data_IF_242513029714
#
_entry.id   IF_242513029714
#
_cell.length_a   1.000
_cell.length_b   1.000
_cell.length_c   1.000
_cell.angle_alpha   90.00
_cell.angle_beta   90.00
_cell.angle_gamma   90.00
#
_symmetry.space_group_name_H-M   'P 1'
#
loop_
_entity.id
_entity.type
_entity.pdbx_description
1 polymer ?
#
# COMPACT_ATOMS: atom_id res chain seq x y z
N UNK A 1 -4.94 -3.68 13.95
CA UNK A 1 -5.96 -3.14 13.07
C UNK A 1 -6.69 -3.80 12.03
N UNK A 2 -8.12 -3.22 12.37
CA UNK A 2 -9.25 -3.71 11.51
C UNK A 2 -10.11 -3.13 11.18
N UNK A 3 -11.03 -3.25 10.12
CA UNK A 3 -11.88 -2.03 9.84
C UNK A 3 -11.55 -0.98 9.23
N UNK A 4 -10.53 -0.71 9.49
CA UNK A 4 -9.77 0.79 8.88
C UNK A 4 -10.16 1.38 7.37
N UNK A 5 -10.00 2.09 7.22
CA UNK A 5 -9.83 2.79 5.58
C UNK A 5 -8.82 3.69 5.65
N UNK A 6 -7.69 2.52 4.70
CA UNK A 6 -6.27 3.09 4.11
C UNK A 6 -6.32 4.57 2.90
N UNK A 7 -5.59 4.88 3.24
CA UNK A 7 -5.41 5.83 2.19
C UNK A 7 -3.56 6.12 1.86
N UNK A 8 -3.15 5.53 1.10
CA UNK A 8 -1.62 5.36 0.38
C UNK A 8 -0.97 7.03 0.08
N UNK A 9 -0.29 7.37 0.22
CA UNK A 9 0.43 8.56 -0.11
C UNK A 9 1.99 8.21 -0.34
N UNK A 10 2.11 8.51 -1.72
CA UNK A 10 3.72 8.98 -2.11
C UNK A 10 4.62 10.59 -1.66
N UNK A 11 4.91 10.43 -0.62
CA UNK A 11 4.98 11.97 -0.22
C UNK A 11 5.64 13.10 -1.27
N UNK A 12 6.47 12.69 -1.47
CA UNK A 12 7.39 13.62 -2.90
C UNK A 12 5.77 13.86 -3.97
N UNK A 13 4.85 13.71 -3.86
CA UNK A 13 3.89 13.90 -5.11
C UNK A 13 2.21 14.02 -4.51
N UNK A 14 2.11 14.11 -2.75
CA UNK A 14 0.77 14.57 -2.67
C UNK A 14 0.31 16.11 -2.49
N UNK A 15 1.29 16.88 -1.61
CA UNK A 15 1.34 17.73 -1.63
C UNK A 15 2.75 18.83 -1.20
N UNK A 16 3.07 19.62 -1.43
CA UNK A 16 4.15 21.16 -1.25
C UNK A 16 3.73 21.83 -0.59
N UNK A 17 4.19 22.19 0.81
CA UNK A 17 4.13 22.63 1.54
C UNK A 17 4.53 24.49 1.06
N UNK A 18 4.17 25.41 1.63
CA UNK A 18 5.05 26.71 1.72
C UNK A 18 6.12 26.83 1.84
N UNK A 19 6.41 26.38 3.15
CA UNK A 19 7.55 26.09 3.76
C UNK A 19 9.04 25.39 2.97
N UNK A 20 8.61 24.20 2.21
CA UNK A 20 9.98 23.97 1.91
C UNK A 20 10.71 24.44 0.36
N UNK A 21 11.13 25.29 0.56
CA UNK A 21 11.64 25.93 -0.64
C UNK A 21 13.36 25.52 -0.89
N UNK A 22 13.86 24.72 0.01
CA UNK A 22 14.99 24.27 0.05
C UNK A 22 15.68 22.93 -1.24
N UNK A 23 14.82 22.42 -1.63
CA UNK A 23 14.76 21.28 -2.88
C UNK A 23 15.44 21.42 -3.83
N UNK A 24 16.54 21.82 -3.97
CA UNK A 24 17.09 21.81 -5.61
C UNK A 24 16.40 20.74 -6.82
N UNK A 25 16.31 21.43 -8.29
CA UNK A 25 15.91 20.46 -9.19
C UNK A 25 14.47 20.60 -9.14
N UNK A 26 13.85 20.83 -8.44
CA UNK A 26 12.17 20.38 -8.68
C UNK A 26 12.01 21.14 -9.68
N UNK A 27 10.81 20.00 -10.10
CA UNK A 27 9.78 20.37 -11.49
C UNK A 27 8.57 20.96 -10.90
N UNK A 28 8.36 21.33 -11.73
CA UNK A 28 6.63 22.48 -11.55
C UNK A 28 5.84 20.93 -11.36
N UNK A 29 5.14 21.39 -10.19
CA UNK A 29 3.89 20.84 -9.26
C UNK A 29 2.88 19.73 -10.21
N UNK A 30 2.61 20.64 -11.91
CA UNK A 30 1.60 19.63 -12.81
C UNK A 30 2.51 19.16 -14.23
N UNK A 31 3.74 19.15 -13.76
CA UNK A 31 4.95 19.01 -14.86
C UNK A 31 4.75 17.25 -14.93
N UNK A 32 4.76 17.00 -16.44
CA UNK A 32 4.78 15.36 -16.69
C UNK A 32 6.22 14.60 -15.68
N UNK A 33 5.96 13.49 -15.22
CA UNK A 33 6.97 12.92 -14.49
C UNK A 33 7.37 12.02 -15.23
N UNK A 34 8.47 11.35 -14.15
CA UNK A 34 10.07 10.33 -15.18
C UNK A 34 10.26 10.02 -13.53
N UNK A 35 11.22 9.17 -14.04
CA UNK A 35 11.54 8.00 -12.88
C UNK A 35 12.72 9.12 -12.11
N UNK A 36 13.46 10.10 -12.12
CA UNK A 36 14.29 10.64 -10.90
C UNK A 36 13.50 11.82 -10.98
N UNK A 37 12.65 12.43 -11.63
CA UNK A 37 12.16 13.84 -11.08
C UNK A 37 11.97 13.77 -9.60
N UNK A 38 11.88 15.06 -9.20
CA UNK A 38 11.74 15.26 -7.82
C UNK A 38 10.42 17.04 -7.73
N UNK A 39 9.34 16.09 -7.33
CA UNK A 39 7.99 17.59 -7.26
C UNK A 39 7.83 18.29 -6.22
N UNK A 40 9.18 17.86 -4.50
CA UNK A 40 8.82 18.46 -3.60
C UNK A 40 7.38 18.59 -2.60
N UNK A 41 6.54 17.55 -2.77
CA UNK A 41 5.80 16.90 -1.61
C UNK A 41 6.67 16.85 -0.50
N UNK A 42 5.54 17.25 0.80
CA UNK A 42 6.45 16.84 1.81
C UNK A 42 5.66 16.44 3.21
N UNK A 43 6.20 16.50 4.07
CA UNK A 43 5.47 15.75 5.72
C UNK A 43 4.84 16.74 6.16
N UNK A 44 4.95 18.48 5.94
CA UNK A 44 4.26 19.52 6.08
C UNK A 44 2.71 19.53 5.33
N UNK A 45 3.17 19.36 3.65
CA UNK A 45 2.18 19.18 3.22
C UNK A 45 1.39 17.82 3.54
N UNK A 46 1.42 17.02 3.24
CA UNK A 46 1.00 16.41 4.19
C UNK A 46 -0.29 16.26 5.55
N UNK A 47 0.06 17.47 6.79
CA UNK A 47 0.40 17.57 7.43
C UNK A 47 -1.09 18.65 7.11
N UNK A 48 -1.60 19.69 6.21
CA UNK A 48 -2.15 20.42 5.63
C UNK A 48 -3.34 20.37 5.43
N UNK A 49 -2.97 18.79 4.63
CA UNK A 49 -4.32 17.76 4.00
C UNK A 49 -5.12 17.19 5.18
N UNK A 50 -4.50 17.13 6.19
CA UNK A 50 -5.45 16.06 7.34
C UNK A 50 -6.80 16.53 7.20
N UNK A 51 -7.05 17.73 7.00
CA UNK A 51 -8.57 17.87 6.65
C UNK A 51 -9.43 17.23 5.68
N UNK A 52 -8.73 17.06 4.60
CA UNK A 52 -9.44 16.75 3.27
C UNK A 52 -9.84 14.81 3.86
N UNK A 53 -8.44 14.27 4.04
CA UNK A 53 -8.81 13.40 4.47
C UNK A 53 -9.68 12.31 5.73
N UNK A 54 -9.38 13.74 6.59
CA UNK A 54 -10.80 13.04 7.67
C UNK A 54 -11.88 13.28 7.01
N UNK A 55 -12.49 14.47 6.41
CA UNK A 55 -13.54 14.90 5.57
C UNK A 55 -14.20 13.80 4.80
N UNK A 56 -12.74 12.93 4.12
CA UNK A 56 -13.17 11.42 2.67
C UNK A 56 -13.53 10.63 4.03
N UNK A 57 -12.92 10.33 5.26
CA UNK A 57 -13.59 9.71 6.32
C UNK A 57 -12.56 8.34 6.26
N UNK A 58 -10.87 8.58 5.99
CA UNK A 58 -9.98 7.79 5.79
C UNK A 58 -9.71 7.65 7.54
N UNK A 59 -9.25 6.67 7.72
CA UNK A 59 -8.84 6.20 9.22
C UNK A 59 -7.59 5.99 9.48
N UNK A 60 -6.51 5.71 8.30
CA UNK A 60 -5.21 5.34 8.37
C UNK A 60 -4.52 5.74 7.28
N UNK A 61 -3.26 6.52 7.34
CA UNK A 61 -2.53 6.63 6.08
C UNK A 61 -1.70 5.46 6.26
N UNK A 62 -0.83 5.11 5.08
CA UNK A 62 0.44 4.33 4.67
C UNK A 62 1.42 5.37 3.73
N UNK A 63 2.44 5.58 4.46
CA UNK A 63 3.56 6.58 3.88
C UNK A 63 4.04 5.71 2.85
N UNK A 64 4.84 5.93 1.83
CA UNK A 64 5.74 4.96 0.90
C UNK A 64 7.36 5.64 1.90
N UNK A 65 8.18 5.54 1.57
CA UNK A 65 9.63 5.21 2.24
C UNK A 65 9.57 6.91 2.40
N UNK A 66 9.97 6.75 3.81
CA UNK A 66 10.79 8.57 4.10
C UNK A 66 11.74 8.69 4.60
N UNK A 67 12.72 7.65 4.83
CA UNK A 67 13.88 7.50 5.46
C UNK A 67 14.79 8.10 4.69
N UNK A 68 16.11 9.05 5.22
CA UNK A 68 17.33 9.23 3.76
C UNK A 68 17.42 8.07 2.62
N UNK A 69 17.60 8.66 1.72
CA UNK A 69 18.16 8.09 0.28
C UNK A 69 18.44 9.10 -0.76
N UNK A 70 18.95 8.81 -2.05
CA UNK A 70 19.18 9.35 -2.78
C UNK A 70 18.21 9.11 -4.06
N UNK A 71 17.35 8.20 -4.18
CA UNK A 71 16.27 8.85 -5.07
C UNK A 71 15.05 9.22 -4.93
N UNK A 72 14.20 9.66 -5.56
CA UNK A 72 13.04 9.62 -5.56
C UNK A 72 11.90 9.11 -5.08
N UNK A 73 12.01 7.95 -4.63
CA UNK A 73 11.46 6.97 -4.18
C UNK A 73 11.44 6.65 -3.04
N UNK A 74 13.03 6.53 -2.47
CA UNK A 74 13.37 6.27 -1.24
C UNK A 74 13.62 5.04 -1.05
N UNK A 75 13.53 4.03 -1.52
CA UNK A 75 13.55 2.63 -1.71
C UNK A 75 15.02 2.06 -1.10
N UNK A 76 16.01 3.19 -2.05
CA UNK A 76 17.75 3.03 -1.67
C UNK A 76 17.73 3.57 -0.25
N UNK A 77 17.55 3.30 0.89
CA UNK A 77 17.95 3.64 2.50
C UNK A 77 19.28 4.22 2.46
N UNK A 78 19.75 5.56 3.06
CA UNK A 78 20.89 5.85 3.15
C UNK A 78 20.66 5.61 4.62
N UNK A 79 20.10 6.26 5.67
CA UNK A 79 19.69 6.03 7.23
C UNK A 79 18.75 6.13 7.48
N UNK A 80 18.04 4.66 8.16
CA UNK A 80 16.94 4.70 8.92
C UNK A 80 16.83 5.62 9.64
N UNK A 81 16.94 5.95 10.62
CA UNK A 81 17.22 6.84 12.01
C UNK A 81 16.71 8.43 11.22
N UNK A 82 17.12 8.76 10.32
CA UNK A 82 16.60 10.20 9.71
C UNK A 82 15.45 9.87 8.86
N UNK A 83 15.02 11.29 9.01
CA UNK A 83 14.27 11.34 7.72
C UNK A 83 14.49 12.09 6.01
N UNK A 84 14.52 12.14 4.94
CA UNK A 84 15.14 12.27 4.37
C UNK A 84 14.82 14.06 3.83
N UNK A 85 15.93 15.13 3.52
CA UNK A 85 15.53 16.70 3.76
C UNK A 85 14.83 16.92 2.74
N UNK A 86 14.34 16.18 1.91
CA UNK A 86 13.37 16.62 0.85
C UNK A 86 11.89 16.43 1.75
N UNK A 87 11.40 16.21 2.50
CA UNK A 87 10.50 15.36 3.35
C UNK A 87 10.23 16.14 4.34
N UNK A 88 11.37 16.95 5.29
CA UNK A 88 11.59 17.51 6.08
C UNK A 88 12.48 17.29 7.45
N UNK A 89 12.09 16.88 8.36
CA UNK A 89 12.76 16.83 9.67
C UNK A 89 12.09 15.59 10.26
N UNK A 90 12.82 15.26 11.33
CA UNK A 90 12.09 14.12 12.86
C UNK A 90 10.98 15.33 13.46
N UNK A 91 11.37 16.25 13.56
CA UNK A 91 9.97 17.22 14.23
C UNK A 91 8.88 17.38 13.60
N UNK A 92 9.23 17.43 12.55
CA UNK A 92 8.08 17.58 11.44
C UNK A 92 7.46 16.09 11.21
N UNK A 93 7.90 14.98 11.48
CA UNK A 93 7.00 13.70 11.20
C UNK A 93 6.44 13.71 12.75
N UNK A 94 7.51 13.88 14.01
CA UNK A 94 6.01 13.79 15.26
C UNK A 94 4.91 14.74 14.96
N UNK A 95 5.43 16.08 14.71
CA UNK A 95 4.06 16.68 14.44
C UNK A 95 3.01 15.89 12.90
N UNK A 96 3.06 15.65 12.33
CA UNK A 96 2.33 14.74 11.81
C UNK A 96 2.06 14.10 12.27
N UNK A 97 2.64 12.95 12.86
CA UNK A 97 1.65 11.60 13.52
C UNK A 97 1.22 11.75 14.80
N UNK A 98 0.89 13.30 15.50
CA UNK A 98 0.41 13.83 16.80
C UNK A 98 -0.99 14.47 15.82
N UNK A 99 -0.15 15.49 14.57
CA UNK A 99 -1.93 15.78 13.53
C UNK A 99 -2.87 14.84 13.34
N UNK A 100 -2.26 13.53 12.77
CA UNK A 100 -2.62 12.32 12.40
C UNK A 100 -3.83 11.76 13.63
N UNK A 101 -3.28 11.60 14.68
CA UNK A 101 -3.62 11.04 15.97
C UNK A 101 -5.27 11.80 16.74
N UNK A 102 -4.76 12.71 16.51
CA UNK A 102 -5.83 14.13 17.03
C UNK A 102 -7.20 13.73 16.25
N UNK A 103 -7.02 13.48 14.95
CA UNK A 103 -7.69 13.22 13.76
C UNK A 103 -8.25 11.95 14.04
N UNK A 104 -7.96 10.86 15.05
CA UNK A 104 -8.00 9.67 14.85
C UNK A 104 -7.54 8.99 13.77
N UNK A 105 -6.41 9.47 12.87
CA UNK A 105 -6.01 8.84 11.67
C UNK A 105 -4.41 8.24 12.09
N UNK A 106 -4.31 6.51 12.11
CA UNK A 106 -3.44 5.77 12.29
C UNK A 106 -2.36 6.02 11.06
N UNK A 107 -0.97 5.98 11.35
CA UNK A 107 -0.07 6.10 10.67
C UNK A 107 0.80 4.73 10.41
N UNK A 108 0.84 4.34 9.25
CA UNK A 108 1.88 2.82 8.74
C UNK A 108 3.07 3.57 7.82
N UNK A 109 4.30 3.82 8.25
CA UNK A 109 5.36 3.62 7.36
C UNK A 109 5.99 2.17 6.42
N UNK A 110 7.14 2.54 5.46
CA UNK A 110 7.42 1.70 4.79
C UNK A 110 8.75 1.29 5.65
N UNK A 111 8.63 -0.44 5.65
CA UNK A 111 9.99 -0.61 6.18
C UNK A 111 10.93 -1.31 5.45
N UNK A 112 11.38 -1.00 4.43
CA UNK A 112 12.74 -1.06 3.55
C UNK A 112 13.90 -2.12 4.00
N UNK A 113 13.88 -3.30 4.66
CA UNK A 113 14.84 -4.18 5.05
C UNK A 113 15.40 -4.99 4.18
N UNK A 114 15.15 -5.55 3.10
CA UNK A 114 16.02 -6.15 2.11
C UNK A 114 16.80 -5.85 1.30
N UNK A 115 16.73 -4.26 1.66
CA UNK A 115 18.34 -3.66 0.80
C UNK A 115 18.21 -2.67 1.30
N UNK A 116 19.69 -1.91 0.69
CA UNK A 116 20.30 -0.37 1.09
C UNK A 116 20.54 0.41 0.18
N UNK A 117 20.92 1.61 0.35
CA UNK A 117 21.84 2.11 -0.74
C UNK A 117 23.02 1.98 -0.80
N UNK A 118 23.90 2.17 -1.78
CA UNK A 118 25.52 2.22 -1.91
C UNK A 118 26.06 2.68 -0.67
N UNK A 119 25.49 4.45 -0.41
CA UNK A 119 25.81 4.76 0.39
C UNK A 119 25.38 4.57 1.48
N UNK A 120 24.35 3.70 2.14
CA UNK A 120 24.34 3.10 3.62
C UNK A 120 25.79 3.20 4.21
N UNK A 121 25.96 3.23 5.61
CA UNK A 121 27.08 3.16 6.38
C UNK A 121 27.97 1.82 6.39
N UNK A 122 27.63 0.97 5.75
CA UNK A 122 27.84 -0.62 6.08
C UNK A 122 28.70 -0.63 4.66
N UNK A 123 27.70 -0.32 3.64
CA UNK A 123 28.24 -0.60 2.57
C UNK A 123 29.29 0.24 1.48
N UNK A 124 28.99 1.23 2.02
CA UNK A 124 30.16 2.59 2.15
C UNK A 124 31.57 2.39 2.86
N UNK A 125 31.54 1.35 4.01
CA UNK A 125 32.75 0.82 4.46
C UNK A 125 33.23 -0.03 3.50
N UNK A 126 32.27 -1.33 3.60
CA UNK A 126 32.67 -2.12 2.35
C UNK A 126 33.35 -1.29 1.25
N UNK A 127 32.78 -0.89 0.29
CA UNK A 127 33.56 -0.09 -0.94
C UNK A 127 35.16 0.52 -0.62
N UNK A 128 35.14 0.88 1.08
CA UNK A 128 36.70 1.73 1.07
C UNK A 128 37.64 0.77 1.52
N UNK A 129 37.19 -0.26 2.38
CA UNK A 129 38.03 -1.07 3.11
C UNK A 129 37.84 -2.27 2.81
N UNK A 130 37.24 -2.95 1.68
CA UNK A 130 37.18 -4.02 0.87
C UNK A 130 36.69 -5.65 1.72
N UNK A 131 37.77 -6.37 1.58
CA UNK A 131 37.93 -7.66 2.43
C UNK A 131 38.27 -7.28 4.27
N UNK A 132 38.83 -6.04 4.23
CA UNK A 132 38.76 -5.54 5.30
C UNK A 132 37.49 -5.02 6.61
N UNK A 133 36.50 -5.09 5.72
CA UNK A 133 35.82 -3.87 6.30
C UNK A 133 34.94 -4.52 7.72
N UNK A 134 34.93 -4.05 8.62
CA UNK A 134 33.91 -4.99 9.50
C UNK A 134 32.61 -5.39 9.31
N UNK A 135 32.12 -4.57 7.94
CA UNK A 135 30.42 -5.15 8.08
C UNK A 135 30.39 -5.86 6.67
N UNK A 136 31.98 -6.76 6.47
CA UNK A 136 31.93 -7.52 4.87
C UNK A 136 30.57 -8.38 5.01
N UNK A 137 30.10 -9.14 6.02
CA UNK A 137 29.55 -10.16 6.29
C UNK A 137 28.08 -9.49 6.25
N UNK A 138 27.26 -8.41 6.48
CA UNK A 138 26.53 -7.79 6.55
C UNK A 138 25.36 -7.67 5.02
N UNK A 139 26.37 -8.24 3.96
CA UNK A 139 25.65 -8.24 2.37
C UNK A 139 26.44 -9.78 2.42
N UNK A 140 26.03 -10.59 0.93
CA UNK A 140 26.64 -11.25 -0.02
C UNK A 140 27.70 -10.71 -0.86
N UNK A 141 28.57 -10.80 -0.90
CA UNK A 141 29.87 -10.26 -1.64
C UNK A 141 30.59 -11.83 -2.58
N UNK A 142 30.18 -11.52 -3.98
CA UNK A 142 30.95 -12.56 -4.50
C UNK A 142 32.30 -12.70 -5.31
N UNK A 143 32.69 -11.02 -5.15
CA UNK A 143 34.57 -11.37 -5.36
C UNK A 143 34.55 -9.92 -4.60
N UNK A 144 36.17 -9.41 -4.51
CA UNK A 144 36.50 -8.07 -4.26
C UNK A 144 37.57 -7.93 -5.92
N UNK A 145 37.67 -6.46 -5.89
CA UNK A 145 37.07 -5.46 -5.47
C UNK A 145 36.17 -5.10 -5.59
N UNK A 146 35.24 -4.75 -4.55
CA UNK A 146 33.29 -4.65 -4.59
C UNK A 146 33.77 -3.08 -5.22
N UNK A 147 32.80 -3.17 -6.10
CA UNK A 147 32.24 -1.93 -7.16
C UNK A 147 31.00 -1.95 -7.27
N UNK A 148 30.30 -0.64 -7.49
CA UNK A 148 29.05 -0.15 -7.57
C UNK A 148 29.29 0.20 -9.72
N UNK A 149 29.13 -1.54 -10.10
CA UNK A 149 29.19 -1.20 -11.35
C UNK A 149 28.68 -2.72 -12.15
N UNK A 150 27.85 -2.94 -13.31
CA UNK A 150 27.69 -3.34 -13.83
C UNK A 150 28.27 -4.55 -14.42
N UNK A 151 28.28 -6.18 -14.44
CA UNK A 151 27.32 -6.73 -13.57
C UNK A 151 27.98 -6.96 -12.18
N UNK A 152 27.21 -6.58 -11.27
CA UNK A 152 27.44 -6.34 -9.68
C UNK A 152 28.18 -7.42 -9.18
N UNK A 153 29.06 -7.57 -8.45
CA UNK A 153 29.93 -8.69 -7.52
C UNK A 153 29.28 -8.53 -6.21
N UNK A 154 28.21 -8.32 -6.46
CA UNK A 154 27.35 -8.93 -4.78
C UNK A 154 25.90 -8.89 -4.98
N UNK A 155 25.09 -9.13 -4.02
CA UNK A 155 23.90 -10.04 -3.99
C UNK A 155 23.33 -8.12 -4.04
N UNK A 156 22.24 -8.09 -4.92
CA UNK A 156 21.30 -7.02 -5.18
C UNK A 156 20.00 -7.17 -5.42
N UNK A 157 19.11 -6.58 -4.98
CA UNK A 157 17.41 -6.66 -5.25
C UNK A 157 17.30 -6.67 -7.28
N UNK A 158 16.51 -7.02 -7.57
CA UNK A 158 15.71 -7.16 -9.41
C UNK A 158 17.33 -6.51 -10.04
N UNK A 159 18.35 -7.02 -9.66
CA UNK A 159 19.79 -7.06 -10.86
C UNK A 159 20.13 -5.09 -10.56
N UNK A 160 19.44 -4.56 -9.91
CA UNK A 160 19.29 -2.70 -9.04
C UNK A 160 20.83 -3.04 -8.79
N UNK A 161 21.91 -2.40 -9.35
CA UNK A 161 23.06 -2.52 -8.73
C UNK A 161 23.63 -1.14 -7.45
N UNK A 162 22.32 -0.70 -7.31
CA UNK A 162 21.96 0.83 -6.29
C UNK A 162 21.50 0.07 -5.15
N UNK A 163 21.03 -1.10 -5.26
CA UNK A 163 20.24 -1.60 -3.84
C UNK A 163 20.81 -2.95 -3.50
N UNK A 164 22.37 -2.89 -3.02
CA UNK A 164 23.39 -4.28 -2.58
C UNK A 164 22.14 -4.65 -1.37
N UNK A 165 21.62 -5.89 -1.54
CA UNK A 165 20.96 -6.71 -0.08
C UNK A 165 21.34 -7.45 0.72
N UNK A 166 21.14 -6.49 2.41
CA UNK A 166 21.19 -7.00 3.05
C UNK A 166 21.35 -8.59 3.78
N UNK A 167 22.52 -9.32 4.29
CA UNK A 167 22.34 -10.61 4.68
C UNK A 167 21.05 -10.85 6.24
N UNK A 168 20.00 -10.58 6.03
CA UNK A 168 19.26 -10.65 7.10
C UNK A 168 19.63 -12.14 7.98
N UNK A 169 20.32 -12.90 7.70
CA UNK A 169 20.50 -14.05 8.82
C UNK A 169 21.56 -13.31 9.42
N UNK A 170 22.37 -12.48 9.05
CA UNK A 170 23.30 -11.68 10.12
C UNK A 170 22.57 -11.23 11.44
N UNK A 171 23.53 -11.74 12.26
CA UNK A 171 23.06 -10.99 13.78
C UNK A 171 23.24 -9.76 14.23
N UNK A 172 23.70 -9.20 13.27
CA UNK A 172 23.97 -7.99 13.52
C UNK A 172 23.35 -7.03 12.95
N UNK A 173 22.97 -7.54 11.88
CA UNK A 173 21.93 -7.13 10.95
C UNK A 173 20.85 -6.93 11.37
N UNK A 174 20.32 -8.75 11.59
CA UNK A 174 19.19 -8.74 12.58
C UNK A 174 18.96 -7.71 13.47
N UNK A 175 20.23 -7.14 14.71
CA UNK A 175 19.61 -6.68 15.87
C UNK A 175 19.54 -4.82 15.55
N UNK A 176 20.24 -4.51 14.33
CA UNK A 176 20.30 -3.36 13.72
C UNK A 176 18.71 -3.21 13.19
N UNK A 177 18.13 -3.93 12.70
CA UNK A 177 17.14 -3.59 12.21
C UNK A 177 15.82 -3.87 13.10
N UNK A 178 15.85 -4.15 14.07
CA UNK A 178 15.34 -4.30 15.25
C UNK A 178 15.39 -3.20 16.07
N UNK A 179 16.32 -2.59 15.92
CA UNK A 179 16.53 -1.23 17.15
C UNK A 179 16.53 0.21 16.26
N UNK A 180 16.63 -0.38 14.81
CA UNK A 180 15.26 0.75 13.81
C UNK A 180 14.16 0.67 14.15
N UNK A 181 12.95 -0.36 14.02
CA UNK A 181 11.56 -0.71 14.60
C UNK A 181 11.59 0.10 15.96
N UNK A 182 12.37 -0.38 16.61
CA UNK A 182 11.87 0.20 17.90
C UNK A 182 12.13 1.62 18.06
N UNK A 183 13.07 2.30 17.47
CA UNK A 183 13.38 3.67 16.85
C UNK A 183 11.95 4.14 16.66
N UNK A 184 11.73 3.64 15.23
CA UNK A 184 10.00 4.52 14.79
C UNK A 184 8.74 4.06 15.42
N UNK A 185 9.08 2.77 16.45
CA UNK A 185 7.76 2.66 17.50
C UNK A 185 7.96 3.68 18.82
N UNK A 186 8.82 4.19 19.29
CA UNK A 186 9.04 5.36 20.21
C UNK A 186 9.03 6.55 19.05
N UNK A 187 8.43 6.81 17.88
CA UNK A 187 7.85 8.24 17.09
C UNK A 187 6.49 7.67 17.41
N UNK A 188 5.78 6.87 18.10
CA UNK A 188 4.53 6.42 17.79
C UNK A 188 3.65 6.18 16.38
N UNK A 189 4.11 5.31 15.47
CA UNK A 189 3.81 4.77 14.77
C UNK A 189 2.75 4.09 14.61
N UNK A 190 1.92 3.72 13.89
CA UNK A 190 1.01 2.62 14.46
C UNK A 190 1.23 1.58 13.62
N UNK A 191 1.63 1.16 12.45
CA UNK A 191 2.27 0.21 11.62
C UNK A 191 3.37 -0.15 10.61
N UNK A 192 3.61 -0.96 10.17
CA UNK A 192 4.96 -1.10 9.38
C UNK A 192 4.71 -1.70 7.75
N UNK A 193 4.30 -1.30 6.90
CA UNK A 193 4.28 -1.95 5.43
C UNK A 193 5.70 -2.47 5.51
N UNK A 194 5.86 -4.19 4.97
CA UNK A 194 7.24 -4.21 4.97
C UNK A 194 7.43 -4.85 3.49
N UNK A 195 8.16 -4.35 2.69
CA UNK A 195 8.90 -3.81 1.75
C UNK A 195 9.48 -5.44 1.28
N UNK A 196 8.95 -6.18 0.23
CA UNK A 196 9.36 -7.45 -0.83
C UNK A 196 9.97 -8.23 0.46
N UNK A 197 9.03 -8.91 1.47
CA UNK A 197 9.09 -9.79 2.64
C UNK A 197 9.65 -11.21 2.36
N UNK A 198 9.38 -11.64 1.27
CA UNK A 198 10.10 -12.78 0.69
C UNK A 198 11.05 -13.22 0.18
N UNK A 199 12.09 -11.70 0.44
CA UNK A 199 13.16 -12.18 0.33
C UNK A 199 14.27 -11.66 1.76
N UNK A 200 13.22 -11.25 2.90
CA UNK A 200 13.59 -11.09 4.00
C UNK A 200 13.69 -12.88 4.61
N UNK A 201 15.07 -13.49 5.16
CA UNK A 201 15.04 -14.45 5.69
C UNK A 201 13.77 -15.07 7.12
N UNK A 202 13.36 -16.09 7.51
CA UNK A 202 12.19 -16.84 8.30
C UNK A 202 12.60 -16.12 9.80
N UNK A 203 13.74 -15.74 10.07
CA UNK A 203 14.81 -15.83 11.16
C UNK A 203 14.79 -14.05 11.65
N UNK A 204 14.67 -13.55 10.05
CA UNK A 204 14.69 -12.26 10.37
C UNK A 204 13.28 -11.49 10.96
N UNK A 205 12.19 -12.22 9.92
CA UNK A 205 10.85 -12.45 9.87
C UNK A 205 10.24 -12.31 11.59
N UNK A 206 10.75 -13.71 12.37
CA UNK A 206 10.12 -14.15 13.46
C UNK A 206 11.10 -12.81 14.24
N UNK A 207 12.03 -12.31 14.14
CA UNK A 207 12.51 -11.28 15.09
C UNK A 207 11.37 -10.24 14.93
N UNK A 208 11.28 -9.79 13.83
CA UNK A 208 10.28 -8.29 13.52
C UNK A 208 9.39 -8.86 14.24
N UNK A 209 8.45 -10.10 14.25
CA UNK A 209 7.22 -10.11 15.22
C UNK A 209 7.12 -10.07 16.49
N UNK A 210 8.53 -10.83 16.85
CA UNK A 210 8.68 -10.88 18.62
C UNK A 210 9.47 -9.42 19.13
N UNK A 211 9.80 -8.16 18.26
CA UNK A 211 10.27 -7.07 18.52
C UNK A 211 9.19 -5.97 18.74
N UNK A 212 8.17 -6.06 18.33
CA UNK A 212 7.23 -5.03 18.08
C UNK A 212 5.65 -5.18 18.38
N UNK A 213 4.57 -5.05 18.97
CA UNK A 213 3.40 -4.95 18.68
C UNK A 213 2.22 -4.12 17.59
N UNK A 214 3.44 -3.44 16.85
CA UNK A 214 3.06 -2.56 15.60
C UNK A 214 1.95 -3.70 14.66
N UNK A 215 1.35 -2.88 13.97
CA UNK A 215 0.57 -3.58 12.60
C UNK A 215 1.66 -3.53 11.81
N UNK A 216 1.82 -5.10 11.43
CA UNK A 216 2.26 -5.44 10.06
C UNK A 216 1.55 -5.91 8.89
N UNK A 217 1.50 -5.75 8.25
CA UNK A 217 1.36 -5.44 6.91
C UNK A 217 2.61 -6.01 5.63
N UNK A 218 2.57 -6.82 4.96
CA UNK A 218 3.76 -7.34 4.28
C UNK A 218 3.21 -7.33 2.42
N UNK A 219 4.28 -6.74 2.06
CA UNK A 219 3.84 -6.44 0.35
C UNK A 219 4.04 -7.84 -0.43
N UNK A 220 3.45 -8.65 -0.67
CA UNK A 220 2.73 -9.86 -0.98
C UNK A 220 1.95 -10.28 -2.17
N UNK A 221 2.88 -10.26 -3.60
CA UNK A 221 2.19 -10.31 -4.78
C UNK A 221 1.62 -11.93 -5.13
N UNK A 222 1.61 -12.69 -4.02
CA UNK A 222 0.89 -14.14 -4.11
C UNK A 222 0.42 -14.44 -3.06
N UNK A 223 -0.17 -15.62 -2.97
CA UNK A 223 -0.61 -16.58 -1.64
C UNK A 223 0.39 -15.93 -0.26
N UNK A 224 0.10 -15.33 0.50
CA UNK A 224 0.39 -15.15 1.54
C UNK A 224 0.60 -15.63 2.41
N UNK A 225 -0.12 -17.31 2.66
CA UNK A 225 -0.04 -18.42 3.34
C UNK A 225 1.62 -18.58 4.64
N UNK A 226 2.42 -18.71 3.59
CA UNK A 226 3.85 -18.72 4.85
C UNK A 226 3.75 -17.79 5.69
N UNK A 227 3.43 -16.59 5.79
CA UNK A 227 3.75 -15.44 6.11
C UNK A 227 2.35 -14.65 6.87
N UNK A 228 0.97 -15.34 6.63
CA UNK A 228 -0.07 -14.98 7.91
C UNK A 228 -0.47 -16.26 8.31
N UNK A 229 -0.96 -16.07 9.53
CA UNK A 229 -0.60 -15.02 10.73
C UNK A 229 0.78 -15.10 11.37
N UNK A 230 1.56 -15.73 10.92
CA UNK A 230 3.16 -16.08 11.48
C UNK A 230 3.98 -15.21 11.69
N UNK A 231 4.08 -14.06 10.69
CA UNK A 231 5.28 -12.87 10.65
C UNK A 231 4.54 -11.83 10.65
N UNK A 232 2.84 -11.82 9.89
CA UNK A 232 2.15 -10.27 9.76
C UNK A 232 0.81 -10.45 9.91
N UNK A 233 -0.24 -9.44 10.51
CA UNK A 233 -1.35 -9.03 10.59
C UNK A 233 -2.17 -9.19 9.64
N UNK A 234 -1.55 -8.80 8.50
CA UNK A 234 -2.34 -8.75 7.23
C UNK A 234 -1.27 -8.83 5.60
N UNK A 235 -1.83 -8.66 4.76
CA UNK A 235 -0.75 -8.61 3.33
C UNK A 235 -1.55 -7.62 2.24
N UNK A 236 -0.75 -6.54 2.13
CA UNK A 236 -0.87 -6.44 0.41
C UNK A 236 -1.74 -7.18 -0.59
N UNK A 237 -3.11 -7.52 -0.18
CA UNK A 237 -4.25 -8.56 -1.13
C UNK A 237 -4.04 -8.27 -2.66
N UNK A 238 -3.00 -8.81 -3.44
CA UNK A 238 -2.59 -8.57 -4.56
C UNK A 238 -3.53 -9.75 -5.17
N UNK A 239 -3.84 -11.38 -4.39
CA UNK A 239 -4.81 -11.83 -4.78
C UNK A 239 -6.01 -11.77 -4.98
N UNK A 240 -6.50 -10.72 -4.42
CA UNK A 240 -8.23 -10.33 -4.37
C UNK A 240 -8.09 -9.86 -5.37
N UNK A 241 -7.13 -8.23 -5.06
CA UNK A 241 -7.16 -7.59 -6.64
C UNK A 241 -6.96 -8.30 -8.04
N UNK A 242 -6.35 -9.46 -8.22
CA UNK A 242 -6.17 -10.19 -9.71
C UNK A 242 -7.49 -10.83 -9.64
N UNK A 243 -8.18 -11.46 -8.55
CA UNK A 243 -9.30 -11.98 -8.55
C UNK A 243 -10.80 -10.54 -9.10
N UNK A 244 -10.46 -9.65 -8.78
CA UNK A 244 -11.27 -8.45 -9.10
C UNK A 244 -11.32 -8.35 -10.27
N UNK A 245 -9.73 -8.01 -11.09
CA UNK A 245 -9.60 -7.71 -12.01
C UNK A 245 -10.12 -8.67 -13.34
N UNK A 246 -10.47 -10.06 -12.86
CA UNK A 246 -10.34 -11.05 -13.84
C UNK A 246 -11.75 -10.90 -14.06
N UNK A 247 -12.90 -10.74 -12.95
CA UNK A 247 -13.91 -10.60 -13.16
C UNK A 247 -14.34 -9.09 -13.77
N UNK A 248 -14.29 -8.10 -13.06
CA UNK A 248 -14.92 -6.42 -13.58
C UNK A 248 -13.83 -6.10 -15.31
N UNK A 249 -12.81 -6.39 -15.11
CA UNK A 249 -11.63 -5.89 -16.07
C UNK A 249 -11.68 -6.92 -17.34
N UNK A 250 -11.17 -7.91 -17.30
CA UNK A 250 -10.87 -9.15 -18.10
C UNK A 250 -12.25 -9.58 -18.42
N UNK A 251 -13.34 -9.80 -17.59
CA UNK A 251 -14.31 -10.58 -17.58
C UNK A 251 -14.32 -11.88 -18.08
N UNK A 252 -12.96 -12.40 -17.60
CA UNK A 252 -12.92 -13.81 -17.86
C UNK A 252 -13.41 -15.20 -16.88
N UNK A 253 -14.17 -14.68 -15.74
CA UNK A 253 -14.33 -15.79 -14.89
C UNK A 253 -15.96 -15.39 -14.35
N UNK A 254 -16.74 -16.85 -14.63
CA UNK A 254 -18.15 -16.26 -13.88
C UNK A 254 -18.57 -15.89 -12.47
N UNK A 255 -19.71 -16.08 -11.69
CA UNK A 255 -19.89 -15.74 -10.57
C UNK A 255 -19.33 -17.08 -9.61
N UNK A 256 -19.18 -18.43 -10.14
CA UNK A 256 -19.12 -19.20 -9.14
C UNK A 256 -17.94 -19.47 -9.35
N UNK A 257 -16.64 -18.81 -10.19
CA UNK A 257 -15.68 -19.28 -10.35
C UNK A 257 -14.85 -17.98 -8.96
N UNK A 258 -15.44 -17.21 -9.07
CA UNK A 258 -16.05 -16.08 -8.85
C UNK A 258 -15.44 -16.25 -6.82
N UNK A 259 -16.24 -16.72 -6.83
CA UNK A 259 -16.92 -17.50 -5.30
C UNK A 259 -16.02 -18.48 -4.91
N UNK A 260 -15.57 -19.74 -6.16
CA UNK A 260 -14.18 -20.29 -5.40
C UNK A 260 -13.05 -19.84 -5.09
N UNK A 261 -12.38 -19.09 -6.07
CA UNK A 261 -11.12 -18.25 -5.78
C UNK A 261 -11.51 -17.23 -4.50
N UNK A 262 -12.23 -16.82 -4.18
CA UNK A 262 -12.32 -16.00 -3.06
C UNK A 262 -12.68 -16.83 -1.88
N UNK A 263 -13.38 -17.82 -1.63
CA UNK A 263 -13.19 -18.93 -0.50
C UNK A 263 -11.78 -19.39 -0.32
N UNK A 264 -11.10 -19.75 -1.76
CA UNK A 264 -9.89 -19.92 -1.35
C UNK A 264 -8.85 -18.66 -0.46
N UNK A 265 -8.90 -17.69 -0.89
CA UNK A 265 -8.35 -16.61 -0.38
C UNK A 265 -8.58 -16.10 1.34
N UNK A 266 -10.34 -16.34 1.30
CA UNK A 266 -10.51 -15.91 3.07
C UNK A 266 -9.93 -17.42 3.49
N UNK A 267 -9.95 -18.76 3.04
CA UNK A 267 -9.15 -20.11 4.04
C UNK A 267 -7.81 -19.86 3.88
N UNK A 268 -6.93 -18.88 3.27
CA UNK A 268 -6.10 -18.91 3.37
C UNK A 268 -5.84 -17.86 4.30
N UNK A 269 -6.11 -16.67 4.75
CA UNK A 269 -6.14 -15.87 5.48
C UNK A 269 -6.74 -16.15 6.81
N UNK A 270 -7.78 -16.95 6.84
CA UNK A 270 -8.85 -17.00 8.15
C UNK A 270 -9.18 -15.69 8.38
N UNK A 271 -9.39 -15.25 9.56
CA UNK A 271 -9.31 -14.06 10.50
C UNK A 271 -8.88 -12.73 10.16
N UNK A 272 -7.45 -12.58 9.69
CA UNK A 272 -6.23 -12.11 9.25
C UNK A 272 -6.83 -11.39 8.11
N UNK A 273 -7.89 -12.30 7.01
CA UNK A 273 -8.24 -11.73 6.11
C UNK A 273 -8.97 -9.63 6.21
N UNK A 274 -9.38 -9.86 7.27
CA UNK A 274 -9.73 -8.41 8.08
C UNK A 274 -8.32 -7.51 8.05
N UNK A 275 -7.29 -7.86 8.27
CA UNK A 275 -6.31 -6.96 7.98
C UNK A 275 -5.78 -6.88 6.98
N UNK A 276 -6.00 -7.89 6.21
CA UNK A 276 -5.51 -7.14 4.28
C UNK A 276 -5.80 -6.02 3.81
N UNK A 277 -4.84 -5.32 3.26
CA UNK A 277 -5.43 -4.36 2.16
C UNK A 277 -6.12 -4.50 1.00
N UNK A 278 -7.22 -4.43 1.11
CA UNK A 278 -8.40 -4.77 -0.30
C UNK A 278 -7.72 -3.15 -1.25
N UNK A 279 -6.84 -3.15 -2.43
CA UNK A 279 -6.32 -2.62 -3.26
C UNK A 279 -6.60 -2.86 -4.71
N UNK A 280 -7.10 -1.60 -5.66
CA UNK A 280 -6.94 -1.11 -6.95
C UNK A 280 -5.35 -0.95 -7.63
N UNK A 281 -4.67 -0.26 -6.88
CA UNK A 281 -3.58 -0.29 -7.53
C UNK A 281 -2.60 0.30 -6.18
N UNK A 282 -1.81 0.92 -6.90
CA UNK A 282 -0.50 1.09 -5.46
C UNK A 282 0.60 2.37 -6.81
N UNK A 283 1.61 3.04 -6.10
CA UNK A 283 2.91 3.48 -6.80
C UNK A 283 3.75 2.08 -7.83
N UNK A 284 3.16 1.54 -7.57
CA UNK A 284 4.06 0.14 -8.83
C UNK A 284 3.28 -0.53 -9.62
N UNK A 285 1.98 -0.41 -9.82
CA UNK A 285 1.06 -0.91 -10.63
C UNK A 285 0.46 0.78 -11.63
N UNK A 286 -0.62 0.03 -12.69
CA UNK A 286 -0.94 1.02 -13.28
C UNK A 286 -2.61 1.94 -12.90
N UNK A 287 -2.90 3.39 -12.75
CA UNK A 287 -3.57 3.98 -12.14
C UNK A 287 -5.05 3.28 -12.15
N UNK A 288 -6.23 3.12 -11.24
CA UNK A 288 -7.53 2.37 -11.43
C UNK A 288 -8.36 2.94 -12.41
N UNK A 289 -8.35 4.21 -13.07
CA UNK A 289 -8.34 4.83 -14.04
C UNK A 289 -8.20 4.32 -15.48
N UNK A 290 -7.15 4.21 -15.53
CA UNK A 290 -6.32 3.92 -17.03
C UNK A 290 -6.59 2.29 -17.00
N UNK A 291 -6.76 1.57 -15.80
CA UNK A 291 -7.01 0.24 -15.76
C UNK A 291 -8.06 -0.14 -16.10
N UNK A 292 -9.08 0.77 -16.09
CA UNK A 292 -10.76 0.43 -16.32
C UNK A 292 -10.78 1.28 -17.62
N UNK A 293 -9.96 1.81 -18.39
CA UNK A 293 -9.69 1.87 -19.63
C UNK A 293 -10.66 3.14 -19.58
N UNK A 294 -10.76 3.56 -18.62
CA UNK A 294 -11.84 5.33 -18.30
C UNK A 294 -13.27 4.68 -18.39
N UNK A 295 -13.89 3.56 -18.60
CA UNK A 295 -14.82 3.41 -18.10
C UNK A 295 -15.18 3.11 -16.48
N UNK A 296 -15.66 4.52 -16.39
CA UNK A 296 -16.48 4.79 -14.50
C UNK A 296 -17.21 3.50 -14.12
N UNK A 297 -17.87 3.02 -14.89
CA UNK A 297 -19.09 1.88 -14.30
C UNK A 297 -18.14 0.86 -13.97
N UNK A 298 -17.02 0.00 -14.72
CA UNK A 298 -15.91 -0.86 -14.15
C UNK A 298 -15.58 -0.24 -12.85
N UNK A 299 -15.14 1.43 -12.65
CA UNK A 299 -14.02 1.49 -11.83
C UNK A 299 -14.89 1.73 -10.66
N UNK A 300 -16.39 2.19 -10.61
CA UNK A 300 -16.90 1.98 -9.28
C UNK A 300 -17.13 0.35 -8.95
N UNK A 301 -17.61 -0.43 -9.85
CA UNK A 301 -17.81 -1.69 -9.49
C UNK A 301 -16.47 -2.11 -8.90
N UNK A 302 -14.98 -1.53 -9.43
CA UNK A 302 -14.46 -2.11 -8.60
C UNK A 302 -14.21 -1.82 -7.25
N UNK A 303 -14.25 -0.48 -7.05
CA UNK A 303 -14.41 -0.10 -5.46
C UNK A 303 -15.18 -0.49 -4.81
N UNK A 304 -16.06 -0.66 -5.00
CA UNK A 304 -17.69 -1.60 -4.58
C UNK A 304 -16.98 -3.17 -3.86
N UNK A 305 -16.07 -3.67 -4.83
CA UNK A 305 -15.39 -4.51 -3.98
C UNK A 305 -14.32 -4.30 -3.03
N UNK A 306 -13.75 -3.45 -3.17
CA UNK A 306 -12.81 -3.38 -2.28
C UNK A 306 -13.56 -2.90 -0.67
N UNK A 307 -14.61 -2.00 -1.03
CA UNK A 307 -15.09 -1.70 0.29
C UNK A 307 -15.89 -2.87 0.91
N UNK A 308 -16.87 -3.89 0.37
CA UNK A 308 -17.94 -4.10 0.22
C UNK A 308 -17.38 -5.84 0.64
N UNK A 309 -16.25 -6.30 0.31
CA UNK A 309 -15.46 -7.62 1.19
C UNK A 309 -14.90 -7.50 2.27
N UNK A 310 -14.56 -8.18 2.90
CA UNK A 310 -13.57 -8.62 4.08
C UNK A 310 -12.35 -7.81 3.35
N UNK A 311 -11.66 -7.31 4.60
CA UNK A 311 -10.22 -6.62 5.01
C UNK A 311 -10.23 -5.32 4.89
N UNK A 312 -9.34 -4.17 4.83
CA UNK A 312 -9.51 -3.09 4.73
C UNK A 312 -9.28 -2.38 3.50
N UNK A 313 -9.82 -1.33 3.38
CA UNK A 313 -10.01 -0.91 1.90
C UNK A 313 -9.02 0.38 1.72
N UNK A 314 -8.02 0.22 0.60
CA UNK A 314 -6.68 1.01 0.45
C UNK A 314 -7.13 1.79 -0.88
N UNK A 315 -7.12 3.07 -0.48
CA UNK A 315 -7.03 4.16 -1.28
C UNK A 315 -5.56 4.62 -1.89
N UNK A 316 -4.92 4.18 -3.15
CA UNK A 316 -4.00 4.82 -3.47
C UNK A 316 -4.59 6.55 -4.48
N UNK A 317 -3.59 7.41 -3.54
CA UNK A 317 -3.82 9.07 -3.46
C UNK A 317 -4.47 9.85 -5.12
N UNK A 318 -5.48 10.10 -4.91
CA UNK A 318 -5.46 10.58 -6.13
C UNK A 318 -6.66 9.82 -7.16
N UNK A 319 -6.66 8.46 -6.43
CA UNK A 319 -7.49 7.56 -7.26
C UNK A 319 -9.10 7.77 -7.23
N UNK A 320 -9.50 8.29 -5.80
CA UNK A 320 -10.57 8.39 -5.43
C UNK A 320 -11.36 10.05 -6.14
N UNK A 321 -10.41 10.36 -7.29
CA UNK A 321 -10.51 11.80 -7.48
C UNK A 321 -10.50 11.36 -8.96
N UNK A 322 -10.44 10.33 -9.43
CA UNK A 322 -10.23 10.14 -11.04
C UNK A 322 -9.17 10.04 -11.69
N UNK A 323 -7.68 10.33 -10.93
CA UNK A 323 -6.50 10.61 -11.38
C UNK A 323 -6.10 9.61 -12.44
N UNK A 324 -4.90 9.46 -13.88
CA UNK A 324 -4.66 9.00 -15.14
C UNK A 324 -2.92 8.79 -14.60
N UNK A 325 -3.13 7.62 -14.68
CA UNK A 325 -1.59 6.92 -15.02
C UNK A 325 -1.32 5.86 -15.16
N UNK A 326 -0.44 5.35 -16.35
CA UNK A 326 -0.11 4.38 -16.67
C UNK A 326 1.32 3.38 -15.44
N UNK A 327 1.99 2.51 -16.22
CA UNK A 327 2.78 2.19 -15.41
C UNK A 327 3.42 3.11 -14.44
N UNK A 328 4.73 2.87 -13.62
CA UNK A 328 5.95 4.05 -13.42
C UNK A 328 6.48 4.04 -14.03
N UNK A 329 6.86 5.25 -14.37
CA UNK A 329 6.94 6.07 -13.64
C UNK A 329 5.57 7.17 -13.55
N UNK A 330 4.83 7.02 -14.22
CA UNK A 330 3.49 7.95 -14.68
C UNK A 330 1.96 7.32 -13.82
N UNK A 331 2.28 6.49 -13.30
CA UNK A 331 1.57 6.14 -11.50
C UNK A 331 1.82 6.87 -10.60
N UNK A 332 2.90 7.86 -10.74
CA UNK A 332 3.26 8.62 -9.91
C UNK A 332 3.15 10.00 -10.20
N UNK A 333 1.95 10.36 -10.33
CA UNK A 333 1.58 12.31 -10.96
C UNK A 333 1.13 12.75 -9.92
N UNK A 334 1.44 14.20 -9.28
CA UNK A 334 1.63 14.92 -8.78
C UNK A 334 -0.21 15.25 -8.31
N UNK A 335 -0.28 14.98 -7.28
CA UNK A 335 -2.55 15.24 -6.48
C UNK A 335 -2.28 16.01 -7.10
N UNK A 336 -3.86 16.09 -8.18
CA UNK A 336 -4.50 17.26 -8.13
C UNK A 336 -5.52 18.04 -7.28
N UNK A 337 -5.18 19.02 -6.76
CA UNK A 337 -5.92 19.50 -6.15
C UNK A 337 -6.54 21.18 -6.57
N UNK A 338 -6.73 21.00 -7.48
CA UNK A 338 -7.23 21.91 -8.31
C UNK A 338 -8.70 21.26 -8.53
N UNK A 339 -9.92 21.43 -7.63
CA UNK A 339 -11.18 20.28 -7.40
C UNK A 339 -12.05 20.50 -8.52
N UNK A 340 -11.71 21.64 -9.58
CA UNK A 340 -13.10 22.09 -10.76
C UNK A 340 -12.29 20.96 -11.91
N UNK A 341 -10.91 19.96 -11.73
CA UNK A 341 -10.19 19.04 -12.61
C UNK A 341 -10.44 17.76 -12.44
N UNK A 342 -11.44 17.31 -11.07
CA UNK A 342 -12.08 16.36 -10.23
C UNK A 342 -12.75 15.77 -11.07
N UNK A 343 -12.62 14.35 -11.06
CA UNK A 343 -14.09 13.38 -11.18
C UNK A 343 -15.04 13.25 -10.41
N UNK A 344 -16.39 14.11 -10.14
CA UNK A 344 -16.89 14.31 -8.92
C UNK A 344 -17.46 12.36 -9.32
N UNK A 345 -18.02 12.02 -9.98
CA UNK A 345 -18.92 11.02 -10.43
C UNK A 345 -17.89 9.97 -9.71
N UNK A 346 -16.82 9.53 -9.42
CA UNK A 346 -15.73 9.23 -9.02
C UNK A 346 -15.19 9.21 -7.16
N UNK A 347 -15.59 10.58 -7.20
CA UNK A 347 -14.95 11.23 -5.82
C UNK A 347 -16.57 10.62 -4.80
N UNK A 348 -17.53 11.04 -5.63
CA UNK A 348 -18.64 11.16 -4.69
C UNK A 348 -19.08 9.35 -4.48
N UNK A 349 -18.81 8.48 -5.54
CA UNK A 349 -18.70 7.28 -5.07
C UNK A 349 -18.21 6.99 -4.46
N UNK A 350 -17.05 7.07 -4.29
CA UNK A 350 -15.89 6.90 -3.35
C UNK A 350 -15.95 7.16 -1.84
N UNK A 351 -16.73 8.59 -1.79
CA UNK A 351 -16.58 8.87 -0.42
C UNK A 351 -17.75 8.27 0.23
N UNK A 352 -18.98 7.90 -0.30
CA UNK A 352 -20.53 7.45 -0.47
C UNK A 352 -20.08 5.55 0.02
N UNK A 353 -19.32 4.76 -0.32
CA UNK A 353 -18.54 3.54 -0.06
C UNK A 353 -17.89 4.01 1.16
N UNK A 354 -17.11 4.45 1.49
CA UNK A 354 -16.50 5.08 2.57
C UNK A 354 -17.34 5.68 4.46
N UNK A 355 -18.34 6.21 3.56
CA UNK A 355 -19.13 6.54 5.03
C UNK A 355 -20.16 5.38 4.99
N UNK A 356 -20.59 4.53 3.90
CA UNK A 356 -21.13 3.21 4.58
C UNK A 356 -20.64 2.22 4.70
N UNK A 357 -19.45 2.22 5.18
CA UNK A 357 -18.47 1.37 5.38
C UNK A 357 -18.36 1.70 7.16
N UNK A 358 -17.99 3.10 7.10
CA UNK A 358 -17.70 3.48 8.52
C UNK A 358 -19.04 3.08 9.38
N UNK A 359 -20.25 3.57 8.82
CA UNK A 359 -21.33 3.74 9.43
C UNK A 359 -22.11 2.33 9.91
N UNK A 360 -21.13 0.92 9.39
CA UNK A 360 -21.79 -0.43 9.42
C UNK A 360 -20.41 -1.35 9.89
N UNK A 361 -20.87 -1.97 11.19
CA UNK A 361 -19.94 -2.77 11.74
C UNK A 361 -19.73 -4.24 11.12
N UNK A 362 -20.85 -4.32 10.27
CA UNK A 362 -20.66 -5.85 9.36
C UNK A 362 -19.71 -5.94 8.08
N UNK A 363 -20.07 -4.82 7.42
CA UNK A 363 -18.74 -4.40 6.72
C UNK A 363 -17.47 -4.18 7.10
N UNK A 364 -17.42 -3.75 8.41
CA UNK A 364 -15.96 -3.61 8.83
C UNK A 364 -15.30 -4.77 9.27
N UNK A 365 -15.81 -5.92 9.98
CA UNK A 365 -15.86 -6.54 10.75
C UNK A 365 -16.70 -8.30 10.67
N UNK A 366 -17.70 -7.97 9.83
CA UNK A 366 -18.44 -9.41 9.83
C UNK A 366 -18.00 -10.26 8.25
N UNK A 367 -18.25 -11.34 8.99
CA UNK A 367 -17.99 -12.47 8.02
C UNK A 367 -18.67 -12.11 6.57
N UNK A 368 -18.77 -12.96 5.53
CA UNK A 368 -19.18 -12.83 4.54
C UNK A 368 -19.70 -14.12 3.63
N UNK A 369 -20.81 -14.32 3.71
CA UNK A 369 -21.71 -15.30 3.29
C UNK A 369 -22.18 -15.55 1.88
N UNK A 370 -22.16 -16.04 0.63
CA UNK A 370 -22.99 -16.54 -0.72
C UNK A 370 -24.30 -16.56 -0.48
N UNK A 371 -25.45 -16.07 -0.85
CA UNK A 371 -26.58 -16.20 -1.00
C UNK A 371 -27.45 -16.66 -2.01
N UNK A 372 -26.39 -16.50 -3.46
CA UNK A 372 -26.77 -16.86 -4.71
C UNK A 372 -26.06 -16.31 -5.20
N UNK A 373 -26.18 -17.15 -6.62
CA UNK A 373 -25.24 -16.71 -7.53
C UNK A 373 -25.65 -17.18 -9.16
N UNK A 374 -25.44 -16.33 -10.52
CA UNK A 374 -25.88 -17.04 -11.60
C UNK A 374 -25.23 -16.13 -12.98
N UNK A 375 -24.28 -16.98 -13.56
CA UNK A 375 -23.83 -16.21 -14.41
C UNK A 375 -22.87 -15.42 -14.35
N UNK A 376 -22.50 -14.05 -14.25
CA UNK A 376 -21.49 -12.95 -13.75
C UNK A 376 -22.49 -11.54 -12.73
N UNK A 377 -23.03 -12.19 -12.25
CA UNK A 377 -24.35 -12.20 -11.13
C UNK A 377 -23.99 -12.80 -9.57
N UNK A 378 -23.88 -12.27 -8.01
CA UNK A 378 -23.62 -12.96 -7.40
C UNK A 378 -24.59 -12.03 -6.15
N UNK A 379 -25.09 -12.43 -5.01
CA UNK A 379 -25.47 -11.96 -4.10
C UNK A 379 -24.79 -12.48 -2.53
N UNK A 380 -24.29 -11.63 -1.69
CA UNK A 380 -23.85 -11.95 -0.59
C UNK A 380 -24.32 -11.31 0.70
N UNK A 381 -24.42 -11.78 1.87
CA UNK A 381 -24.40 -11.07 3.33
C UNK A 381 -23.16 -10.62 4.44
N UNK A 382 -23.05 -9.73 4.12
CA UNK A 382 -22.01 -9.21 5.75
C UNK A 382 -22.42 -9.52 6.83
N UNK A 383 -21.97 -10.20 7.99
CA UNK A 383 -22.89 -10.54 8.67
C UNK A 383 -22.19 -10.32 9.90
N UNK A 384 -22.27 -9.48 11.24
CA UNK A 384 -21.72 -9.11 12.44
C UNK A 384 -22.69 -9.05 13.48
N UNK A 385 -22.69 -10.20 14.14
CA UNK A 385 -24.00 -10.33 15.14
C UNK A 385 -25.06 -10.59 14.67
N UNK A 386 -25.92 -9.37 15.35
CA UNK A 386 -27.37 -9.08 14.69
C UNK A 386 -27.25 -8.13 13.08
N UNK A 387 -26.39 -7.52 13.58
CA UNK A 387 -26.39 -6.69 11.88
C UNK A 387 -25.92 -7.27 10.90
N UNK A 388 -26.56 -7.07 9.55
CA UNK A 388 -26.14 -7.59 8.65
C UNK A 388 -26.51 -6.40 7.24
N UNK A 389 -26.24 -7.01 6.36
CA UNK A 389 -25.77 -6.16 4.99
C UNK A 389 -25.90 -6.98 3.61
N UNK A 390 -26.61 -6.90 3.00
CA UNK A 390 -27.03 -7.86 1.69
C UNK A 390 -26.88 -7.18 0.64
N UNK A 391 -25.54 -7.59 -0.45
CA UNK A 391 -25.28 -6.73 -1.34
C UNK A 391 -25.43 -7.93 -2.37
N UNK A 392 -25.87 -7.70 -3.53
CA UNK A 392 -25.76 -7.80 -5.27
C UNK A 392 -24.98 -7.29 -6.22
N UNK A 393 -24.36 -8.14 -6.83
CA UNK A 393 -22.88 -7.53 -7.42
C UNK A 393 -23.36 -8.55 -8.88
N UNK A 394 -23.46 -7.24 -10.27
CA UNK A 394 -23.42 -7.97 -11.45
C UNK A 394 -22.26 -7.18 -12.12
N UNK A 395 -21.21 -8.06 -12.52
CA UNK A 395 -20.09 -7.41 -13.16
C UNK A 395 -20.15 -8.01 -14.73
N UNK A 396 -21.30 -8.51 -15.05
CA UNK A 396 -21.95 -8.54 -16.37
C UNK A 396 -22.28 -7.06 -17.21
N UNK A 397 -22.20 -7.39 -18.62
CA UNK A 397 -22.69 -6.40 -19.57
C UNK A 397 -24.06 -6.21 -19.38
N UNK A 398 -24.89 -7.55 -19.20
CA UNK A 398 -26.30 -7.31 -19.15
C UNK A 398 -26.69 -7.52 -18.38
N UNK A 399 -28.54 -6.94 -18.06
CA UNK A 399 -28.76 -6.84 -16.77
C UNK A 399 -29.39 -8.89 -16.48
N UNK A 400 -29.20 -8.60 -15.10
CA UNK A 400 -29.27 -10.36 -14.61
C UNK A 400 -30.33 -10.22 -13.57
N UNK A 401 -30.58 -11.42 -12.89
CA UNK A 401 -31.50 -11.50 -11.71
C UNK A 401 -31.18 -12.44 -11.04
N UNK A 402 -31.44 -12.52 -9.89
CA UNK A 402 -31.40 -13.74 -8.84
C UNK A 402 -32.61 -13.44 -7.76
N UNK A 403 -32.86 -14.64 -7.86
CA UNK A 403 -34.41 -14.85 -6.39
C UNK A 403 -35.55 -13.05 -7.10
N UNK A 404 -35.11 -12.90 -7.99
CA UNK A 404 -36.20 -11.51 -8.73
C UNK A 404 -35.64 -10.22 -7.99
N UNK A 405 -34.77 -10.45 -8.03
CA UNK A 405 -34.03 -9.21 -7.50
C UNK A 405 -33.14 -8.80 -9.03
N UNK A 406 -33.72 -7.56 -9.75
CA UNK A 406 -32.72 -7.35 -11.05
C UNK A 406 -31.89 -6.62 -10.41
N UNK A 407 -30.57 -6.38 -11.40
CA UNK A 407 -29.65 -5.42 -11.61
C UNK A 407 -29.00 -5.41 -13.28
N UNK A 408 -28.70 -4.05 -13.26
CA UNK A 408 -28.27 -3.50 -14.77
C UNK A 408 -26.33 -3.84 -15.13
N UNK A 409 -26.14 -4.41 -16.35
CA UNK A 409 -24.92 -4.46 -15.89
C UNK A 409 -23.49 -3.61 -15.32
N UNK A 410 -22.30 -4.26 -15.03
CA UNK A 410 -21.51 -3.31 -14.42
C UNK A 410 -22.33 -2.65 -13.32
N UNK A 411 -22.99 -3.21 -12.25
CA UNK A 411 -23.80 -2.70 -11.39
C UNK A 411 -23.71 -3.51 -10.23
N UNK A 412 -23.47 -2.52 -8.74
CA UNK A 412 -24.67 -3.40 -7.64
C UNK A 412 -25.32 -2.63 -6.81
N UNK A 413 -26.04 -3.26 -5.65
CA UNK A 413 -26.78 -2.92 -4.94
C UNK A 413 -26.47 -2.85 -3.72
N UNK A 414 -26.59 -2.50 -2.19
CA UNK A 414 -26.44 -2.59 -1.04
C UNK A 414 -27.93 -2.36 -0.73
N UNK A 415 -27.77 -3.33 0.38
CA UNK A 415 -29.42 -3.63 1.66
C UNK A 415 -28.83 -3.89 2.87
N UNK A 416 -29.48 -2.53 3.51
CA UNK A 416 -29.10 -2.26 5.18
C UNK A 416 -30.01 -2.60 5.84
#
# INVERSE_FOLDING_TARGET
MKGEIIYQIFPDRFNKSRQNNNVEGLKEWESEVDGQCVMGGDLIGIKEKLDYLSKLGVSAIYLNPIFQANSNHKYDTVNYYNIDSSFGTLDDFRELVDSCHKKNIKVIIDGVFNHTSPDFFAFKDILENQERSKYKDWYTIFSYPVKVESPPNYRNFGGCIDMPRLNTENVEVQKYIVDVIKYWEGMKIDGLRLDVPYYIEDSMLEKIRKCTSLYIVGEIWGCGKKFVPQYFDGVMNYSFRDLVQKAVIRQSIDASIFIDEWNFIEETYGQNIHCCFNMSGSHDTERIFNFCRGDIKREKLFYAFLFLFPGMPLVYYGDEIGMKGENDPYCRGTMEWNESKWNYDIYNHVKGLIELRNSNEALQKGTIQFVGHKEMMFAFERVYGEKRVKVFMNFGHSKQSIDGFELDGLSYKVIV
#
